data_IF_758411179984
#
_entry.id   IF_758411179984
#
_cell.length_a   1.000
_cell.length_b   1.000
_cell.length_c   1.000
_cell.angle_alpha   90.00
_cell.angle_beta   90.00
_cell.angle_gamma   90.00
#
_symmetry.space_group_name_H-M   'P 1'
#
loop_
_entity.id
_entity.type
_entity.pdbx_description
1 polymer ?
#
# COMPACT_ATOMS: atom_id res chain seq x y z
N UNK A 1 8.33 -22.05 -3.94
CA UNK A 1 7.24 -21.05 -5.07
C UNK A 1 8.07 -20.72 -6.50
N UNK A 2 7.51 -21.19 -7.21
CA UNK A 2 7.44 -20.86 -8.78
C UNK A 2 8.22 -19.92 -9.02
N UNK A 3 8.96 -19.50 -9.14
CA UNK A 3 9.62 -18.06 -9.93
C UNK A 3 8.83 -17.38 -10.96
N UNK A 4 7.81 -18.35 -11.72
CA UNK A 4 7.05 -17.39 -13.18
C UNK A 4 5.90 -17.61 -12.54
N UNK A 5 5.37 -17.82 -11.11
CA UNK A 5 3.70 -17.64 -10.80
C UNK A 5 4.20 -15.75 -10.07
N UNK A 6 2.63 -15.53 -10.44
CA UNK A 6 2.36 -14.30 -10.62
C UNK A 6 0.65 -14.52 -9.63
N UNK A 7 0.83 -13.96 -8.82
CA UNK A 7 -0.34 -13.73 -7.78
C UNK A 7 -0.94 -12.48 -8.13
N UNK A 8 -2.04 -12.57 -7.70
CA UNK A 8 -3.52 -11.29 -7.93
C UNK A 8 -4.03 -11.04 -6.59
N UNK A 9 -3.98 -9.58 -6.29
CA UNK A 9 -4.54 -9.10 -4.64
C UNK A 9 -5.99 -8.89 -5.87
N UNK A 10 -6.89 -9.08 -5.35
CA UNK A 10 -8.24 -8.18 -5.85
C UNK A 10 -8.76 -7.90 -5.05
N UNK A 11 -9.27 -6.30 -5.26
CA UNK A 11 -10.11 -5.48 -4.27
C UNK A 11 -11.06 -4.85 -5.48
N UNK A 12 -12.19 -4.75 -5.19
CA UNK A 12 -13.05 -4.48 -6.33
C UNK A 12 -12.96 -4.68 -7.48
N UNK A 13 -13.15 -3.77 -8.59
CA UNK A 13 -12.75 -3.74 -9.91
C UNK A 13 -11.24 -3.87 -9.90
N UNK A 14 -10.50 -3.47 -9.81
CA UNK A 14 -9.17 -3.58 -9.04
C UNK A 14 -8.08 -4.76 -8.80
N UNK A 15 -7.56 -5.37 -9.39
CA UNK A 15 -6.23 -6.27 -9.12
C UNK A 15 -5.23 -5.60 -8.69
N UNK A 16 -4.01 -6.13 -8.57
CA UNK A 16 -2.65 -6.15 -7.75
C UNK A 16 -2.00 -7.30 -8.04
N UNK A 17 -0.87 -7.57 -9.33
CA UNK A 17 -0.07 -8.52 -9.37
C UNK A 17 1.22 -8.39 -8.62
N UNK A 18 1.67 -9.70 -7.81
CA UNK A 18 2.87 -9.76 -7.23
C UNK A 18 3.36 -11.26 -7.69
N UNK A 19 4.64 -10.66 -7.98
CA UNK A 19 5.54 -12.13 -8.08
C UNK A 19 7.17 -11.90 -7.50
N UNK A 20 7.63 -13.53 -7.53
CA UNK A 20 9.42 -13.13 -6.70
C UNK A 20 10.13 -12.83 -7.73
N UNK A 21 10.79 -11.88 -7.64
CA UNK A 21 12.48 -11.38 -8.41
C UNK A 21 12.87 -12.72 -8.89
N UNK A 22 13.55 -12.42 -9.77
CA UNK A 22 14.28 -13.33 -10.73
C UNK A 22 15.72 -13.92 -9.72
N UNK A 23 15.91 -14.67 -9.73
CA UNK A 23 16.96 -15.10 -8.52
C UNK A 23 18.70 -14.36 -8.64
N UNK A 24 18.53 -14.04 -9.76
CA UNK A 24 19.78 -12.44 -9.71
C UNK A 24 19.25 -11.18 -8.59
N UNK A 25 18.44 -10.96 -8.52
CA UNK A 25 17.90 -10.01 -7.70
C UNK A 25 17.35 -10.16 -6.63
N UNK A 26 17.21 -11.56 -6.00
CA UNK A 26 16.79 -11.68 -4.65
C UNK A 26 17.75 -10.96 -3.94
N UNK A 27 16.51 -10.68 -2.61
CA UNK A 27 17.35 -10.05 -1.83
C UNK A 27 17.54 -8.63 -1.92
N UNK A 28 17.37 -7.99 -3.16
CA UNK A 28 17.46 -6.86 -3.47
C UNK A 28 16.28 -5.95 -2.81
N UNK A 29 16.33 -4.86 -2.42
CA UNK A 29 15.48 -3.87 -2.02
C UNK A 29 14.93 -2.89 -3.04
N UNK A 30 13.66 -2.23 -2.93
CA UNK A 30 12.87 -1.46 -3.43
C UNK A 30 14.04 -0.35 -3.30
N UNK A 31 13.94 0.89 -4.33
CA UNK A 31 15.23 2.11 -4.01
C UNK A 31 13.98 3.14 -4.43
N UNK A 32 13.23 3.74 -3.40
CA UNK A 32 12.40 4.44 -3.37
C UNK A 32 13.06 5.84 -4.43
N UNK A 33 14.01 6.43 -4.13
CA UNK A 33 14.29 7.38 -4.56
C UNK A 33 14.47 7.88 -6.53
N UNK A 34 14.53 6.06 -6.53
CA UNK A 34 14.94 5.85 -8.10
C UNK A 34 14.17 6.44 -8.97
N UNK A 35 14.16 6.27 -10.38
CA UNK A 35 12.57 6.56 -11.55
C UNK A 35 12.15 4.92 -11.33
N UNK A 36 10.74 5.32 -11.25
CA UNK A 36 9.87 3.89 -10.98
C UNK A 36 9.10 4.72 -10.02
N UNK A 37 7.92 3.60 -9.17
CA UNK A 37 7.22 3.97 -8.44
C UNK A 37 7.30 4.72 -7.74
N UNK A 38 6.77 5.50 -7.36
CA UNK A 38 6.59 6.69 -6.01
C UNK A 38 5.45 5.66 -4.90
N UNK A 39 4.64 4.87 -5.18
CA UNK A 39 3.51 4.21 -4.29
C UNK A 39 2.51 4.13 -4.79
N UNK A 40 2.12 3.20 -4.32
CA UNK A 40 0.45 2.81 -4.41
C UNK A 40 -0.48 2.44 -3.69
N UNK A 41 -1.86 3.69 -4.18
CA UNK A 41 -2.72 4.13 -3.61
C UNK A 41 -4.25 3.32 -3.74
N UNK A 42 -4.28 2.65 -1.79
CA UNK A 42 -5.66 2.17 -1.70
C UNK A 42 -6.80 3.24 -1.05
N UNK A 43 -8.07 2.52 -1.87
CA UNK A 43 -9.41 3.78 -1.19
C UNK A 43 -9.78 2.69 -0.19
N UNK A 44 -9.63 3.46 1.30
CA UNK A 44 -10.82 3.04 2.23
C UNK A 44 -12.34 3.18 1.88
N UNK A 45 -13.30 2.36 2.59
CA UNK A 45 -14.83 2.80 2.40
C UNK A 45 -15.09 4.04 3.51
N UNK A 46 -14.39 3.48 5.08
CA UNK A 46 -14.37 4.36 6.21
C UNK A 46 -13.36 4.95 6.37
N UNK A 47 -13.49 5.89 7.10
CA UNK A 47 -11.71 6.54 7.74
C UNK A 47 -11.66 5.42 8.89
N UNK A 48 -12.52 4.71 9.52
CA UNK A 48 -11.99 3.73 10.91
C UNK A 48 -10.95 2.58 10.09
N UNK A 49 -11.45 2.32 8.75
CA UNK A 49 -10.66 1.38 8.15
C UNK A 49 -9.31 1.55 8.05
N UNK A 50 -8.71 2.98 8.06
CA UNK A 50 -7.75 3.13 8.22
C UNK A 50 -6.69 2.75 9.35
N UNK A 51 -7.24 3.38 10.59
CA UNK A 51 -7.22 2.95 11.78
C UNK A 51 -6.90 1.74 12.11
N UNK A 52 -8.30 0.92 11.20
CA UNK A 52 -7.82 -0.62 11.51
C UNK A 52 -6.54 -1.32 11.21
N UNK A 53 -6.57 -0.46 9.79
CA UNK A 53 -5.24 -1.81 8.90
C UNK A 53 -3.96 -1.10 9.78
N UNK A 54 -3.73 0.35 10.35
CA UNK A 54 -2.55 0.47 10.89
C UNK A 54 -2.30 -0.54 12.26
N UNK A 55 -3.07 -0.53 13.03
CA UNK A 55 -3.36 -1.60 14.14
C UNK A 55 -2.83 -2.53 13.50
N UNK A 56 -3.50 -3.31 12.28
CA UNK A 56 -3.26 -4.79 11.87
C UNK A 56 -1.67 -4.61 11.78
N UNK A 57 -1.39 -3.68 11.08
CA UNK A 57 -0.02 -3.71 10.22
C UNK A 57 1.50 -3.27 11.28
N UNK A 58 0.83 -2.90 12.76
CA UNK A 58 2.10 -2.55 13.77
C UNK A 58 2.05 -4.16 14.60
N UNK A 59 1.22 -4.69 14.39
CA UNK A 59 1.22 -5.93 14.77
C UNK A 59 1.79 -7.02 14.50
N UNK A 60 1.64 -6.83 13.03
CA UNK A 60 2.81 -7.61 12.31
C UNK A 60 4.42 -7.25 12.32
N UNK A 61 4.42 -6.00 12.62
CA UNK A 61 5.78 -5.54 12.68
C UNK A 61 6.31 -4.68 11.31
N UNK A 62 5.00 -4.28 10.16
CA UNK A 62 5.25 -3.54 9.11
C UNK A 62 6.37 -2.30 9.64
N UNK A 63 6.49 -1.79 8.83
CA UNK A 63 7.62 -0.32 8.78
C UNK A 63 6.34 0.55 8.55
N UNK A 64 6.14 1.27 9.23
CA UNK A 64 5.16 2.75 8.45
C UNK A 64 5.97 3.93 8.79
N UNK A 65 5.76 4.50 7.29
CA UNK A 65 6.24 5.36 6.95
C UNK A 65 5.78 6.75 7.47
N UNK A 66 4.34 6.60 7.80
CA UNK A 66 3.51 7.64 8.10
C UNK A 66 2.01 7.12 8.89
N UNK A 67 2.35 7.60 9.94
CA UNK A 67 0.96 6.79 10.73
C UNK A 67 -0.40 7.96 10.32
N UNK A 68 -1.50 7.22 10.94
CA UNK A 68 -3.02 7.47 10.18
C UNK A 68 -2.92 9.31 10.51
N UNK A 69 -2.76 10.17 9.50
CA UNK A 69 -3.28 11.60 9.99
C UNK A 69 -3.78 12.31 8.51
N UNK A 70 -4.49 13.35 9.13
CA UNK A 70 -5.02 14.28 7.98
C UNK A 70 -4.60 14.98 6.98
N UNK A 71 -4.48 15.04 5.39
CA UNK A 71 -4.05 16.07 4.59
C UNK A 71 -4.30 16.75 4.06
N UNK A 72 -4.10 18.18 3.45
CA UNK A 72 -4.46 19.21 2.63
C UNK A 72 -4.94 18.88 0.92
N UNK A 73 -4.56 17.47 0.71
CA UNK A 73 -5.18 16.86 -0.56
C UNK A 73 -6.46 17.13 -0.69
N UNK A 74 -7.36 16.68 0.05
CA UNK A 74 -8.77 17.24 -0.15
C UNK A 74 -9.45 17.48 1.44
N UNK A 75 -10.42 17.90 1.61
CA UNK A 75 -11.27 18.39 2.93
C UNK A 75 -11.44 16.83 3.24
N UNK A 76 -11.22 16.55 4.49
CA UNK A 76 -10.95 15.51 5.43
C UNK A 76 -10.30 14.11 4.84
N UNK A 77 -9.20 14.31 3.77
CA UNK A 77 -8.08 13.45 3.35
C UNK A 77 -7.46 12.26 4.55
N UNK A 78 -7.50 11.53 4.82
CA UNK A 78 -6.76 10.51 5.94
C UNK A 78 -6.45 9.66 5.80
N UNK A 79 -5.12 9.28 5.49
CA UNK A 79 -4.17 8.33 5.39
C UNK A 79 -3.11 7.67 5.83
N UNK A 80 -2.51 6.16 5.89
CA UNK A 80 -1.75 5.85 6.23
C UNK A 80 -0.61 5.27 5.54
N UNK A 81 0.46 5.93 5.43
CA UNK A 81 1.73 5.22 4.51
C UNK A 81 2.51 3.88 5.10
N UNK A 82 2.80 2.84 4.35
CA UNK A 82 3.29 2.13 5.55
C UNK A 82 4.00 1.57 3.77
N UNK A 83 5.45 0.66 4.28
CA UNK A 83 6.31 -0.24 3.07
C UNK A 83 6.18 -1.97 3.30
N UNK A 84 5.93 -2.37 2.09
CA UNK A 84 5.92 -3.94 1.82
C UNK A 84 7.18 -4.09 2.02
N UNK A 85 7.47 -6.03 2.23
CA UNK A 85 8.62 -6.60 2.57
C UNK A 85 9.67 -6.16 1.67
N UNK A 86 9.46 -5.37 0.51
CA UNK A 86 10.82 -4.91 -0.42
C UNK A 86 11.04 -3.31 -0.27
N UNK A 87 9.93 -2.69 0.99
CA UNK A 87 10.38 -1.51 0.72
C UNK A 87 9.47 -0.64 -0.22
N UNK A 88 8.70 -1.20 -1.25
CA UNK A 88 7.86 -0.45 -1.77
C UNK A 88 6.66 -0.07 -1.17
N UNK A 89 6.44 1.41 -1.22
CA UNK A 89 5.67 2.39 -0.57
C UNK A 89 3.57 2.12 -1.02
N UNK A 90 3.42 1.97 0.48
CA UNK A 90 1.81 1.51 -0.01
C UNK A 90 0.81 2.68 0.82
N UNK A 91 0.03 3.16 0.40
CA UNK A 91 -1.14 4.01 1.32
C UNK A 91 -2.43 3.49 1.24
N UNK A 92 -2.97 3.48 2.06
CA UNK A 92 -4.49 3.50 2.61
C UNK A 92 -5.14 4.98 2.62
N UNK A 93 -6.33 5.48 2.08
CA UNK A 93 -6.48 6.61 2.25
C UNK A 93 -8.54 6.55 2.19
N UNK A 94 -8.58 7.30 3.04
CA UNK A 94 -10.43 7.74 3.31
C UNK A 94 -10.35 9.09 2.84
N UNK A 95 -11.07 9.44 1.58
CA UNK A 95 -11.81 10.81 1.11
C UNK A 95 -13.21 10.85 0.93
N UNK A 96 -13.41 11.48 2.12
CA UNK A 96 -15.09 12.09 2.20
C UNK A 96 -15.85 12.58 1.21
N UNK A 97 -16.81 11.54 0.52
CA UNK A 97 -17.58 11.94 -0.59
C UNK A 97 -17.06 11.61 -1.77
N UNK A 98 -15.87 11.05 -2.08
CA UNK A 98 -15.27 10.22 -3.13
C UNK A 98 -15.61 8.96 -3.30
N UNK A 99 -15.71 8.00 -1.98
CA UNK A 99 -16.39 6.82 -1.97
C UNK A 99 -14.87 5.61 -2.88
N UNK A 100 -15.82 4.68 -3.02
CA UNK A 100 -14.93 3.63 -3.84
C UNK A 100 -14.56 3.92 -5.03
N UNK A 101 -13.57 3.82 -6.27
CA UNK A 101 -13.88 3.95 -7.49
C UNK A 101 -14.00 2.71 -8.20
N UNK A 102 -14.89 2.79 -9.39
CA UNK A 102 -15.81 1.77 -9.58
C UNK A 102 -16.95 1.34 -8.78
#
# INVERSE_FOLDING_TARGET
MDTDAVYYCVGGRTAVAIRAPAAEHAGTAFEQNRVGLHHLCFRARERADVDELHGFLCALGVTIVRAPREDQWAPGYYSLLFEDPDGIRLELNHVPGKGLLG
#
